data_IF_187913732855
#
_entry.id   IF_187913732855
#
_cell.length_a   1.000
_cell.length_b   1.000
_cell.length_c   1.000
_cell.angle_alpha   90.00
_cell.angle_beta   90.00
_cell.angle_gamma   90.00
#
_symmetry.space_group_name_H-M   'P 1'
#
loop_
_entity.id
_entity.type
_entity.pdbx_description
1 polymer ?
#
# COMPACT_ATOMS: atom_id res chain seq x y z
N UNK A 1 7.78 4.29 -6.98
CA UNK A 1 7.06 4.56 -5.60
C UNK A 1 6.73 3.13 -5.08
N UNK A 2 6.62 2.88 -3.65
CA UNK A 2 6.57 2.24 -3.10
C UNK A 2 4.85 1.51 -2.19
N UNK A 3 4.65 0.69 -2.53
CA UNK A 3 3.17 0.71 -1.91
C UNK A 3 3.31 -1.25 -0.75
N UNK A 4 3.06 -0.79 0.15
CA UNK A 4 2.91 -1.97 1.25
C UNK A 4 1.28 -2.83 0.90
N UNK A 5 1.28 -4.28 1.07
CA UNK A 5 0.33 -5.10 1.32
C UNK A 5 1.04 -5.81 2.68
N UNK A 6 -0.55 -5.32 3.81
CA UNK A 6 0.22 -5.98 4.80
C UNK A 6 -0.94 -7.03 5.16
N UNK A 7 -0.70 -8.24 5.00
CA UNK A 7 -1.33 -9.49 5.13
C UNK A 7 -1.15 -9.99 6.70
N UNK A 8 -2.61 -9.73 7.21
CA UNK A 8 -2.89 -10.38 8.26
C UNK A 8 -4.17 -11.40 8.61
N UNK A 9 -3.81 -12.87 9.04
CA UNK A 9 -5.43 -13.45 9.09
C UNK A 9 -6.12 -13.67 7.86
N UNK A 10 -5.49 -13.43 6.53
CA UNK A 10 -5.87 -13.24 4.95
C UNK A 10 -6.51 -12.27 4.85
N UNK A 11 -6.19 -10.89 5.76
CA UNK A 11 -6.29 -9.50 5.17
C UNK A 11 -5.56 -8.82 4.99
N UNK A 12 -5.79 -7.71 4.27
CA UNK A 12 -4.64 -6.95 3.28
C UNK A 12 -5.22 -5.70 4.03
N UNK A 13 -4.27 -4.31 4.72
CA UNK A 13 -4.88 -3.16 4.83
C UNK A 13 -4.23 -2.05 3.83
N UNK A 14 -5.99 -1.12 4.07
CA UNK A 14 -5.93 -0.45 2.78
C UNK A 14 -6.02 0.60 3.61
N UNK A 15 -5.74 1.99 2.49
CA UNK A 15 -6.03 3.46 3.34
C UNK A 15 -7.04 4.28 2.17
N UNK A 16 -7.60 5.21 3.14
CA UNK A 16 -8.30 6.30 2.23
C UNK A 16 -7.20 7.21 2.16
N UNK A 17 -6.55 8.16 0.38
CA UNK A 17 -5.78 9.43 0.50
C UNK A 17 -6.52 10.14 1.43
N UNK A 18 -5.90 11.51 2.01
CA UNK A 18 -6.99 12.22 2.54
C UNK A 18 -6.37 13.65 2.01
N UNK A 19 -5.67 13.61 1.48
CA UNK A 19 -5.45 14.99 0.33
C UNK A 19 -4.99 14.58 -1.02
N UNK A 20 -4.68 15.92 -1.36
CA UNK A 20 -4.45 16.05 -3.11
C UNK A 20 -5.17 15.80 -4.01
N UNK A 21 -4.58 15.43 -4.96
CA UNK A 21 -5.85 15.24 -6.39
C UNK A 21 -6.48 14.14 -6.15
N UNK A 22 -6.08 13.10 -5.82
CA UNK A 22 -6.62 11.76 -5.71
C UNK A 22 -7.29 11.22 -4.01
N UNK A 23 -7.60 12.56 -3.43
CA UNK A 23 -8.34 12.33 -2.25
C UNK A 23 -9.42 11.45 -1.96
N UNK A 24 -9.60 10.80 -1.32
CA UNK A 24 -11.07 9.74 -1.15
C UNK A 24 -10.62 8.47 -2.06
N UNK A 25 -9.74 8.35 -2.99
CA UNK A 25 -9.39 6.87 -3.15
C UNK A 25 -8.25 5.97 -2.59
N UNK A 26 -8.90 4.73 -2.43
CA UNK A 26 -8.16 3.65 -1.59
C UNK A 26 -6.71 3.69 -2.35
N UNK A 27 -5.73 2.75 -1.24
CA UNK A 27 -4.95 2.17 -2.17
C UNK A 27 -4.04 1.73 -0.67
N UNK A 28 -2.88 1.45 -0.85
CA UNK A 28 -2.26 0.20 -0.09
C UNK A 28 -1.19 1.26 0.40
N UNK A 29 -1.03 1.55 1.43
CA UNK A 29 0.39 2.71 2.01
C UNK A 29 1.45 2.51 1.77
N UNK A 30 2.73 3.19 1.30
CA UNK A 30 3.36 3.27 1.09
C UNK A 30 3.72 5.00 0.34
N UNK A 31 5.34 4.70 0.16
CA UNK A 31 5.73 6.07 -0.75
C UNK A 31 6.87 5.88 -1.51
N UNK A 32 7.28 7.19 -2.27
CA UNK A 32 8.34 7.13 -3.01
C UNK A 32 10.17 6.86 -2.60
N UNK A 33 10.44 5.70 -3.30
CA UNK A 33 12.02 5.78 -2.84
C UNK A 33 12.97 6.84 -3.26
N UNK A 34 13.95 7.59 -2.05
CA UNK A 34 14.72 8.46 -2.02
C UNK A 34 16.18 7.44 -2.63
N UNK A 35 16.97 8.59 -3.03
CA UNK A 35 18.30 8.31 -3.31
C UNK A 35 18.87 7.59 -2.30
N UNK A 36 19.75 6.60 -2.69
CA UNK A 36 20.74 5.58 -1.99
C UNK A 36 19.69 4.60 -0.72
N UNK A 37 17.99 4.80 -0.97
CA UNK A 37 17.70 3.64 -0.47
C UNK A 37 16.92 2.44 -1.26
N UNK A 38 17.12 1.27 -0.90
CA UNK A 38 16.58 0.28 -1.72
C UNK A 38 15.12 0.30 -1.68
N UNK A 39 14.15 -0.15 -2.21
CA UNK A 39 12.72 -0.28 -2.28
C UNK A 39 12.27 -0.64 -0.73
N UNK A 40 12.82 -1.97 -0.26
CA UNK A 40 12.43 -2.52 0.87
C UNK A 40 12.70 -1.36 2.31
N UNK A 41 13.76 -0.28 2.13
CA UNK A 41 14.31 0.64 2.94
C UNK A 41 13.57 1.47 2.87
N UNK A 42 12.69 1.81 1.79
CA UNK A 42 11.99 3.14 1.75
C UNK A 42 10.97 2.79 2.25
N UNK A 43 10.16 1.44 1.91
CA UNK A 43 8.70 1.04 2.19
C UNK A 43 8.96 0.99 4.15
N UNK A 44 9.68 0.64 5.08
CA UNK A 44 9.71 0.90 6.23
C UNK A 44 9.96 1.98 6.49
N UNK A 45 10.80 2.88 6.27
CA UNK A 45 10.62 4.30 6.54
C UNK A 45 9.37 4.91 6.25
N UNK A 46 8.48 4.85 5.42
CA UNK A 46 7.32 5.18 5.18
C UNK A 46 6.40 4.59 5.52
N UNK A 47 6.55 3.53 6.29
CA UNK A 47 5.43 3.35 6.85
C UNK A 47 4.99 3.37 8.46
N UNK A 48 6.78 3.11 8.89
CA UNK A 48 7.43 4.46 9.84
C UNK A 48 6.84 5.44 10.30
N UNK A 49 6.87 6.48 9.27
CA UNK A 49 6.49 7.85 9.24
C UNK A 49 5.11 8.27 8.68
N UNK A 50 4.66 7.50 8.36
CA UNK A 50 3.05 7.62 7.66
C UNK A 50 2.22 6.86 9.32
N UNK A 51 2.26 5.64 9.82
CA UNK A 51 1.45 4.87 10.62
C UNK A 51 2.22 4.36 11.92
N UNK A 52 3.55 5.00 11.94
CA UNK A 52 3.87 4.49 13.23
C UNK A 52 4.38 3.09 13.78
N UNK A 53 4.30 2.16 12.68
CA UNK A 53 4.60 0.80 12.50
C UNK A 53 5.91 0.48 12.08
N UNK A 54 6.32 -0.62 12.69
CA UNK A 54 7.64 -1.63 11.95
C UNK A 54 7.15 -2.72 11.62
N UNK A 55 7.65 -2.45 10.36
CA UNK A 55 7.23 -4.05 9.38
C UNK A 55 8.52 -4.35 9.18
N UNK A 56 8.21 -6.05 8.73
CA UNK A 56 9.19 -6.73 7.62
C UNK A 56 8.65 -6.62 6.54
N UNK A 57 9.77 -6.70 5.92
CA UNK A 57 8.94 -6.60 3.78
C UNK A 57 9.83 -8.11 3.87
N UNK A 58 8.65 -8.69 2.95
CA UNK A 58 8.77 -10.03 2.58
C UNK A 58 9.16 -9.90 1.17
N UNK A 59 7.97 -10.67 0.23
CA UNK A 59 8.17 -11.04 -1.15
C UNK A 59 7.85 -9.99 -2.13
N UNK A 60 8.12 -9.92 -3.29
CA UNK A 60 7.86 -9.43 -4.41
C UNK A 60 6.47 -9.78 -4.55
N UNK A 61 5.41 -8.87 -4.83
CA UNK A 61 3.82 -9.44 -5.12
C UNK A 61 3.94 -8.86 -6.57
N UNK A 62 4.30 -7.97 -6.93
CA UNK A 62 4.28 -7.53 -8.58
C UNK A 62 5.05 -5.85 -8.90
N UNK A 63 5.58 -6.03 -9.88
CA UNK A 63 6.02 -4.07 -10.01
C UNK A 63 4.80 -3.59 -11.06
N UNK A 64 4.27 -2.36 -10.38
CA UNK A 64 3.08 -1.87 -11.46
C UNK A 64 3.26 -0.38 -11.90
N UNK A 65 3.13 -0.49 -13.32
CA UNK A 65 2.90 0.47 -14.01
C UNK A 65 1.83 0.88 -14.29
N UNK A 66 1.48 2.63 -14.30
CA UNK A 66 0.66 2.72 -14.63
C UNK A 66 0.72 4.31 -15.11
N UNK A 67 -0.09 4.82 -16.14
CA UNK A 67 0.23 6.31 -16.52
C UNK A 67 -1.17 6.84 -16.32
N UNK A 68 -0.97 7.74 -15.37
CA UNK A 68 -2.35 8.87 -15.00
C UNK A 68 -2.02 10.23 -15.91
N UNK A 69 -3.29 11.07 -15.91
CA UNK A 69 -2.76 12.15 -16.94
C UNK A 69 -1.83 12.99 -16.68
N UNK A 70 -1.35 13.19 -15.49
CA UNK A 70 -0.15 14.07 -15.56
C UNK A 70 1.02 13.35 -14.97
N UNK A 71 1.41 12.18 -14.95
CA UNK A 71 2.12 11.50 -14.38
C UNK A 71 2.31 9.37 -14.83
N UNK A 72 3.50 9.39 -14.57
CA UNK A 72 3.71 7.87 -15.01
C UNK A 72 4.10 7.08 -13.34
N UNK A 73 3.42 6.59 -12.61
CA UNK A 73 3.79 5.54 -11.35
C UNK A 73 4.05 4.51 -11.92
N UNK A 74 5.14 4.00 -11.28
CA UNK A 74 5.72 3.01 -11.45
C UNK A 74 5.94 2.41 -9.50
N UNK A 75 5.59 0.90 -9.41
CA UNK A 75 5.57 0.96 -7.67
C UNK A 75 5.74 -1.02 -7.69
N UNK A 76 7.26 -0.96 -7.00
CA UNK A 76 7.06 -2.27 -6.47
C UNK A 76 6.14 -3.04 -4.98
N UNK A 77 5.06 -3.48 -5.27
CA UNK A 77 4.20 -3.76 -4.56
C UNK A 77 5.06 -5.45 -3.52
N UNK A 78 4.48 -5.48 -2.29
CA UNK A 78 5.52 -6.06 -1.35
C UNK A 78 4.66 -6.70 -0.21
N UNK A 79 4.02 -7.93 0.24
CA UNK A 79 3.84 -8.58 1.48
C UNK A 79 4.51 -7.93 2.42
N UNK A 80 3.88 -7.61 3.60
CA UNK A 80 4.68 -7.32 4.76
C UNK A 80 3.69 -8.20 6.00
N UNK A 81 4.61 -8.24 7.32
CA UNK A 81 3.95 -8.44 8.17
C UNK A 81 4.59 -7.27 9.18
N UNK A 82 3.96 -7.20 10.29
CA UNK A 82 3.81 -6.08 11.08
C UNK A 82 4.66 -6.59 12.81
N UNK A 83 5.68 -5.83 12.75
CA UNK A 83 6.64 -6.58 13.79
C UNK A 83 6.15 -5.53 15.27
N UNK A 84 5.77 -4.27 15.22
CA UNK A 84 5.68 -3.15 16.26
C UNK A 84 4.75 -2.58 16.02
N UNK A 85 3.69 -1.86 16.69
CA UNK A 85 2.92 -0.92 16.42
C UNK A 85 1.71 -1.14 15.88
N UNK A 86 0.92 0.04 15.74
CA UNK A 86 -0.72 -0.51 15.85
C UNK A 86 -1.61 0.47 14.60
N UNK A 87 -0.27 0.76 13.51
CA UNK A 87 -0.64 1.34 12.51
C UNK A 87 -1.79 2.28 12.64
N UNK A 88 -1.32 3.27 13.51
CA UNK A 88 -1.45 4.92 13.85
C UNK A 88 -1.50 5.50 12.20
N UNK A 89 -3.08 6.43 12.16
CA UNK A 89 -3.31 6.95 10.78
C UNK A 89 -3.15 8.41 10.97
N UNK A 90 -1.69 8.94 10.48
CA UNK A 90 -1.35 10.06 10.55
C UNK A 90 -1.58 11.03 9.35
N UNK A 91 -1.91 10.36 8.03
CA UNK A 91 -2.52 11.23 7.11
C UNK A 91 -3.36 11.06 6.31
N UNK A 92 -4.00 9.63 6.43
CA UNK A 92 -4.89 9.00 6.07
C UNK A 92 -6.18 9.55 6.49
N UNK A 93 -7.41 10.01 5.24
CA UNK A 93 -8.61 9.48 5.96
C UNK A 93 -8.89 8.75 6.58
N UNK A 94 -9.09 7.58 6.19
CA UNK A 94 -9.96 6.72 6.60
C UNK A 94 -8.70 5.13 6.43
N UNK A 95 -9.06 3.75 7.47
CA UNK A 95 -8.40 2.62 6.93
C UNK A 95 -9.58 1.45 6.77
N UNK A 96 -8.89 0.88 6.52
CA UNK A 96 -9.80 -0.96 6.99
C UNK A 96 -9.29 -2.09 5.76
N UNK A 97 -9.44 -3.00 7.12
CA UNK A 97 -8.61 -4.50 6.86
C UNK A 97 -9.91 -5.14 5.73
N UNK A 98 -9.24 -5.34 4.55
CA UNK A 98 -10.06 -6.68 3.90
C UNK A 98 -9.88 -7.43 3.27
N UNK A 99 -10.83 -8.40 3.19
CA UNK A 99 -10.75 -10.13 3.05
C UNK A 99 -11.12 -9.89 1.68
N UNK A 100 -10.81 -11.38 1.15
CA UNK A 100 -11.06 -11.71 -0.18
C UNK A 100 -12.35 -11.08 -0.87
N UNK A 101 -13.74 -11.12 0.11
CA UNK A 101 -15.04 -10.46 -0.35
C UNK A 101 -15.16 -9.76 -0.16
N UNK A 102 -14.85 -8.95 0.52
CA UNK A 102 -14.44 -7.01 0.94
C UNK A 102 -13.92 -6.42 0.17
N UNK A 103 -13.05 -7.09 -0.31
CA UNK A 103 -11.97 -6.59 -1.58
C UNK A 103 -12.57 -5.51 -2.68
N UNK A 104 -13.41 -5.26 -3.00
CA UNK A 104 -14.46 -4.57 -4.03
C UNK A 104 -15.29 -3.52 -2.78
N UNK A 105 -14.99 -3.61 -1.66
CA UNK A 105 -16.00 -2.76 -0.86
C UNK A 105 -15.57 -1.19 -0.96
N UNK A 106 -14.15 -0.77 -1.47
CA UNK A 106 -13.69 0.68 -1.65
C UNK A 106 -13.41 0.73 -2.96
N UNK A 107 -13.18 2.17 -3.16
CA UNK A 107 -12.88 2.83 -4.31
C UNK A 107 -11.69 3.29 -4.83
N UNK A 108 -11.18 1.68 -5.11
CA UNK A 108 -9.17 1.39 -5.76
C UNK A 108 -9.09 2.70 -6.32
N UNK A 109 -7.89 3.01 -6.15
CA UNK A 109 -7.52 4.08 -7.46
C UNK A 109 -7.08 3.00 -8.42
N UNK A 110 -6.91 4.05 -9.41
CA UNK A 110 -6.82 3.03 -10.79
C UNK A 110 -5.55 2.16 -11.13
N UNK A 111 -4.21 2.47 -10.90
CA UNK A 111 -2.87 1.90 -10.37
C UNK A 111 -3.57 0.26 -9.60
N UNK A 112 -4.03 0.48 -8.61
CA UNK A 112 -4.27 -0.79 -7.56
C UNK A 112 -5.23 -1.68 -7.92
N UNK A 113 -6.29 -0.90 -8.63
CA UNK A 113 -7.22 -2.34 -9.49
C UNK A 113 -6.22 -3.28 -10.22
N UNK A 114 -5.03 -2.74 -10.99
CA UNK A 114 -4.69 -4.03 -11.26
C UNK A 114 -3.84 -4.81 -10.27
N UNK A 115 -3.22 -4.68 -9.40
CA UNK A 115 -2.82 -5.19 -8.04
C UNK A 115 -3.76 -6.29 -7.32
N UNK A 116 -5.14 -5.62 -7.04
CA UNK A 116 -6.34 -6.19 -6.33
C UNK A 116 -6.16 -7.57 -6.71
N UNK A 117 -6.66 -7.92 -8.42
CA UNK A 117 -6.25 -9.23 -8.76
C UNK A 117 -5.10 -10.21 -8.36
N UNK A 118 -4.46 -9.54 -8.85
CA UNK A 118 -2.92 -10.49 -8.48
C UNK A 118 -2.96 -11.09 -6.92
N UNK A 119 -2.88 -10.03 -6.16
CA UNK A 119 -3.44 -10.15 -4.63
C UNK A 119 -4.28 -11.21 -4.12
N UNK A 120 -5.92 -11.04 -5.02
CA UNK A 120 -6.90 -12.01 -4.94
C UNK A 120 -6.52 -13.51 -5.31
N UNK A 121 -5.93 -13.81 -6.56
CA UNK A 121 -4.72 -14.97 -6.49
C UNK A 121 -4.20 -15.13 -5.60
N UNK A 122 -3.37 -14.63 -4.53
CA UNK A 122 -2.33 -15.20 -3.86
C UNK A 122 -2.91 -15.30 -2.44
N UNK A 123 -4.37 -15.22 -2.10
CA UNK A 123 -5.23 -15.17 -1.00
C UNK A 123 -6.04 -16.54 -0.64
#
# INVERSE_FOLDING_TARGET
MIYLNIKEKNKIFATARGYGDLKGGWEFPGGKVEIGETPQEALKREIMEELDTEIKVGELIDTIEYDYPTFHLSMDCFWCEIVKGDLVLKEHEAAQWLNKKSMNDVDWLPADITLIEKIREKM
#
